data_IF_400295599454
#
_entry.id   IF_400295599454
#
_cell.length_a   1.000
_cell.length_b   1.000
_cell.length_c   1.000
_cell.angle_alpha   90.00
_cell.angle_beta   90.00
_cell.angle_gamma   90.00
#
_symmetry.space_group_name_H-M   'P 1'
#
loop_
_entity.id
_entity.type
_entity.pdbx_description
1 polymer ?
#
# COMPACT_ATOMS: atom_id res chain seq x y z
N UNK A 1 -8.50 51.41 -32.46
CA UNK A 1 -8.03 50.51 -31.70
C UNK A 1 -9.22 49.55 -31.55
N UNK A 2 -9.31 47.93 -32.43
CA UNK A 2 -10.49 47.22 -32.38
C UNK A 2 -10.24 45.76 -30.92
N UNK A 3 -11.24 46.33 -29.88
CA UNK A 3 -11.05 45.37 -28.80
C UNK A 3 -11.39 43.95 -29.33
N UNK A 4 -10.41 43.00 -29.40
CA UNK A 4 -10.83 41.57 -29.94
C UNK A 4 -11.60 41.17 -28.47
N UNK A 5 -12.89 40.92 -28.57
CA UNK A 5 -13.90 40.17 -27.72
C UNK A 5 -13.25 38.74 -27.74
N UNK A 6 -12.64 38.07 -26.42
CA UNK A 6 -12.59 37.02 -26.64
C UNK A 6 -13.77 36.25 -26.20
N UNK A 7 -13.89 35.10 -27.75
CA UNK A 7 -14.58 34.22 -27.56
C UNK A 7 -15.03 33.30 -26.73
N UNK A 8 -16.69 33.49 -26.08
CA UNK A 8 -16.49 32.62 -24.64
C UNK A 8 -16.18 31.09 -25.04
N UNK A 9 -15.84 30.01 -26.18
CA UNK A 9 -15.40 28.87 -25.95
C UNK A 9 -13.75 28.90 -26.09
N UNK A 10 -13.46 30.23 -26.06
CA UNK A 10 -12.02 30.47 -25.83
C UNK A 10 -11.59 30.42 -23.98
N UNK A 11 -12.83 31.43 -23.50
CA UNK A 11 -12.39 31.08 -21.90
C UNK A 11 -13.26 30.61 -21.45
N UNK A 12 -13.96 29.26 -21.46
CA UNK A 12 -14.41 28.01 -21.42
C UNK A 12 -13.18 26.94 -21.40
N UNK A 13 -12.72 26.70 -22.49
CA UNK A 13 -11.51 26.06 -22.61
C UNK A 13 -10.35 26.34 -21.77
N UNK A 14 -10.03 27.71 -21.57
CA UNK A 14 -8.98 28.04 -20.71
C UNK A 14 -9.32 27.18 -19.01
N UNK A 15 -10.81 27.52 -18.92
CA UNK A 15 -11.47 27.63 -17.18
C UNK A 15 -10.88 25.95 -17.14
N UNK A 16 -11.78 24.89 -18.26
CA UNK A 16 -11.53 23.76 -18.07
C UNK A 16 -9.76 22.78 -17.93
N UNK A 17 -8.92 24.01 -19.25
CA UNK A 17 -7.92 23.38 -18.53
C UNK A 17 -6.80 23.62 -17.41
N UNK A 18 -7.60 24.69 -16.55
CA UNK A 18 -7.05 25.44 -15.86
C UNK A 18 -7.69 24.49 -14.33
N UNK A 19 -8.87 23.67 -14.51
CA UNK A 19 -9.40 22.83 -13.38
C UNK A 19 -8.84 21.54 -13.67
N UNK A 20 -8.19 20.96 -15.32
CA UNK A 20 -7.83 19.96 -14.92
C UNK A 20 -6.12 19.99 -15.00
N UNK A 21 -5.89 20.88 -14.97
CA UNK A 21 -4.22 21.10 -14.55
C UNK A 21 -4.31 21.24 -12.96
N UNK A 22 -5.68 21.61 -12.06
CA UNK A 22 -5.24 21.95 -10.65
C UNK A 22 -5.86 20.47 -9.91
N UNK A 23 -6.59 18.98 -10.74
CA UNK A 23 -6.70 18.07 -10.64
C UNK A 23 -5.70 17.63 -10.32
N UNK A 24 -4.84 17.95 -11.64
CA UNK A 24 -3.43 16.76 -11.74
C UNK A 24 -2.62 16.94 -10.90
N UNK A 25 -2.32 18.36 -10.54
CA UNK A 25 -1.35 18.84 -9.56
C UNK A 25 -1.89 18.16 -8.06
N UNK A 26 -2.83 18.17 -7.85
CA UNK A 26 -3.51 17.90 -6.44
C UNK A 26 -3.40 16.16 -6.24
N UNK A 27 -3.53 15.33 -7.55
CA UNK A 27 -3.69 13.90 -7.29
C UNK A 27 -2.34 13.95 -7.14
N UNK A 28 -1.25 14.64 -7.96
CA UNK A 28 0.59 14.32 -7.47
C UNK A 28 0.99 14.55 -6.29
N UNK A 29 0.32 15.65 -5.94
CA UNK A 29 0.53 16.33 -4.39
C UNK A 29 0.42 14.92 -3.24
N UNK A 30 -0.82 14.04 -3.64
CA UNK A 30 -1.44 13.13 -2.85
C UNK A 30 -0.56 12.29 -3.11
N UNK A 31 -0.17 11.56 -4.08
CA UNK A 31 0.81 10.91 -4.08
C UNK A 31 2.02 10.70 -3.57
N UNK A 32 2.38 11.87 -3.88
CA UNK A 32 4.22 12.18 -3.11
C UNK A 32 3.84 12.25 -1.84
N UNK A 33 2.87 12.41 -1.13
CA UNK A 33 2.37 12.46 0.33
C UNK A 33 2.34 11.06 0.80
N UNK A 34 1.48 10.66 0.12
CA UNK A 34 1.12 8.98 0.71
C UNK A 34 2.56 8.16 0.71
N UNK A 35 3.58 8.46 -0.57
CA UNK A 35 4.63 7.95 -0.23
C UNK A 35 5.44 8.45 0.93
N UNK A 36 5.72 9.31 0.67
CA UNK A 36 6.39 9.89 2.10
C UNK A 36 6.09 9.41 3.38
N UNK A 37 4.76 9.17 3.61
CA UNK A 37 4.20 8.62 5.03
C UNK A 37 4.61 7.35 5.08
N UNK A 38 4.21 6.52 4.07
CA UNK A 38 4.62 5.03 3.77
C UNK A 38 5.84 4.61 3.83
N UNK A 39 7.29 5.29 3.31
CA UNK A 39 8.55 5.63 3.59
C UNK A 39 9.32 5.45 5.07
N UNK A 40 8.52 6.31 5.99
CA UNK A 40 8.69 7.04 7.32
C UNK A 40 8.56 5.70 8.12
N UNK A 41 7.47 5.58 7.79
CA UNK A 41 7.54 3.88 8.85
C UNK A 41 7.68 3.00 8.76
N UNK A 42 8.48 2.76 7.05
CA UNK A 42 8.61 1.28 6.69
C UNK A 42 9.46 0.96 7.50
N UNK A 43 11.11 1.60 7.81
CA UNK A 43 11.74 0.93 8.36
C UNK A 43 11.76 0.35 9.93
N UNK A 44 10.86 1.02 10.58
CA UNK A 44 10.35 0.50 12.10
C UNK A 44 9.61 -0.55 11.80
N UNK A 45 8.27 -0.80 10.61
CA UNK A 45 7.60 -1.87 10.60
C UNK A 45 8.38 -2.94 10.15
N UNK A 46 9.68 -2.84 9.45
CA UNK A 46 10.62 -4.12 9.22
C UNK A 46 11.48 -4.35 9.67
N UNK A 47 11.72 -3.81 10.96
CA UNK A 47 12.30 -4.04 12.10
C UNK A 47 11.85 -5.10 12.91
N UNK A 48 10.58 -4.34 13.59
CA UNK A 48 9.73 -4.99 14.70
C UNK A 48 9.34 -5.94 14.02
N UNK A 49 8.64 -6.19 12.76
CA UNK A 49 8.06 -7.32 12.18
C UNK A 49 9.49 -8.52 12.55
N UNK A 50 10.76 -8.37 11.92
CA UNK A 50 11.39 -9.54 12.02
C UNK A 50 11.87 -9.82 13.49
N UNK A 51 11.28 -8.68 14.33
CA UNK A 51 11.79 -9.03 15.60
C UNK A 51 10.82 -10.19 16.09
N UNK A 52 9.57 -10.22 15.68
CA UNK A 52 8.62 -11.08 16.33
C UNK A 52 8.00 -11.84 15.56
N UNK A 53 8.61 -12.24 14.41
CA UNK A 53 8.22 -13.55 13.36
C UNK A 53 9.34 -14.53 14.06
N UNK A 54 8.70 -15.20 14.80
CA UNK A 54 9.42 -16.53 15.42
C UNK A 54 10.22 -17.22 13.97
N UNK A 55 11.57 -18.26 14.24
CA UNK A 55 12.05 -18.41 13.08
C UNK A 55 11.50 -19.82 12.76
N UNK A 56 11.77 -19.64 11.75
CA UNK A 56 10.99 -21.69 11.39
C UNK A 56 11.63 -22.42 12.54
N UNK A 57 11.15 -22.59 13.17
CA UNK A 57 11.53 -24.28 14.19
C UNK A 57 11.38 -25.20 13.17
N UNK A 58 12.71 -25.87 12.74
CA UNK A 58 12.98 -27.03 11.94
C UNK A 58 11.91 -28.61 12.52
N UNK A 59 10.65 -28.54 11.76
CA UNK A 59 9.75 -29.80 12.25
C UNK A 59 10.62 -30.82 12.04
N UNK A 60 10.92 -31.30 13.50
CA UNK A 60 11.22 -32.74 14.09
C UNK A 60 10.37 -33.61 13.68
N UNK A 61 10.56 -34.74 12.17
CA UNK A 61 10.23 -35.46 12.25
C UNK A 61 9.08 -36.84 12.90
N UNK A 62 9.31 -36.78 14.57
CA UNK A 62 9.54 -37.79 15.18
C UNK A 62 7.79 -37.38 16.18
N UNK A 63 6.91 -37.56 16.23
CA UNK A 63 5.82 -37.60 16.71
C UNK A 63 4.97 -38.18 16.15
N UNK A 64 4.48 -39.23 16.07
CA UNK A 64 3.39 -40.58 15.68
C UNK A 64 2.33 -39.94 16.85
N UNK A 65 1.13 -38.94 17.31
CA UNK A 65 0.22 -38.71 17.54
C UNK A 65 -0.40 -37.30 17.06
N UNK A 66 -1.67 -37.40 15.88
CA UNK A 66 -2.32 -36.41 15.58
C UNK A 66 -2.41 -35.59 16.42
N UNK A 67 -1.82 -34.12 16.73
CA UNK A 67 -2.03 -33.18 17.62
C UNK A 67 -3.77 -32.71 16.98
N UNK A 68 -4.07 -31.83 18.27
CA UNK A 68 -5.19 -31.51 18.33
C UNK A 68 -5.10 -30.41 17.52
N UNK A 69 -6.08 -29.59 16.25
CA UNK A 69 -5.77 -28.72 15.29
C UNK A 69 -5.17 -27.76 16.31
N UNK A 70 -3.95 -27.27 16.08
CA UNK A 70 -3.27 -26.21 16.31
C UNK A 70 -4.16 -24.64 16.06
N UNK A 71 -4.46 -23.69 16.48
CA UNK A 71 -4.89 -22.59 16.34
C UNK A 71 -4.33 -21.72 14.97
N UNK A 72 -4.83 -21.60 13.94
CA UNK A 72 -4.03 -20.78 13.35
C UNK A 72 -3.63 -19.69 13.81
N UNK A 73 -2.10 -18.91 13.50
CA UNK A 73 -1.44 -18.61 14.16
C UNK A 73 -1.84 -16.75 13.78
N UNK A 74 -2.18 -16.20 14.43
CA UNK A 74 -2.54 -14.85 14.14
C UNK A 74 -1.33 -13.79 13.68
N UNK A 75 -1.33 -12.58 12.33
CA UNK A 75 -0.29 -12.09 12.04
C UNK A 75 0.07 -11.16 12.87
N UNK A 76 1.69 -11.39 13.54
CA UNK A 76 2.07 -10.63 13.84
C UNK A 76 1.43 -8.68 13.99
N UNK A 77 1.08 -8.03 14.80
CA UNK A 77 0.71 -6.98 14.57
C UNK A 77 1.85 -5.92 15.33
N UNK A 78 1.81 -4.53 14.89
CA UNK A 78 3.11 -4.12 15.53
C UNK A 78 2.67 -2.40 15.08
N UNK A 79 3.12 -1.65 16.51
CA UNK A 79 2.36 -0.32 15.84
C UNK A 79 3.59 1.14 16.15
N UNK A 80 3.16 1.70 14.91
CA UNK A 80 4.18 2.76 14.61
C UNK A 80 3.45 3.79 14.76
N UNK A 81 3.49 4.81 15.28
CA UNK A 81 2.78 6.41 15.13
C UNK A 81 1.46 5.79 15.19
N UNK A 82 0.89 5.66 15.71
CA UNK A 82 -0.14 5.12 16.06
C UNK A 82 -1.26 4.33 15.41
N UNK A 83 -0.44 3.96 14.19
CA UNK A 83 -1.10 2.85 13.16
C UNK A 83 -0.64 1.21 13.84
N UNK A 84 -1.54 0.20 13.19
CA UNK A 84 -1.12 -0.82 13.51
C UNK A 84 -0.32 -1.57 12.28
N UNK A 85 0.08 -2.42 12.01
CA UNK A 85 1.17 -2.69 10.86
C UNK A 85 1.51 -4.39 11.19
N UNK A 86 0.73 -5.19 10.00
CA UNK A 86 1.27 -6.60 9.80
C UNK A 86 2.21 -7.28 9.32
N UNK A 87 3.19 -6.25 8.51
CA UNK A 87 4.07 -6.28 7.35
C UNK A 87 4.20 -5.29 6.43
N UNK A 88 5.21 -6.11 5.29
CA UNK A 88 5.35 -5.08 4.44
C UNK A 88 5.44 -5.97 3.18
N UNK A 89 5.32 -5.34 1.78
CA UNK A 89 5.36 -6.13 0.45
C UNK A 89 6.44 -5.42 -0.26
N UNK A 90 7.18 -5.79 -0.96
CA UNK A 90 8.45 -5.97 -1.56
C UNK A 90 8.15 -6.32 -3.22
N UNK A 91 8.15 -5.37 -3.66
CA UNK A 91 8.19 -5.83 -5.13
C UNK A 91 8.93 -5.59 -5.80
N UNK A 92 10.45 -5.68 -5.84
CA UNK A 92 11.60 -5.47 -6.42
C UNK A 92 12.00 -4.84 -7.85
N UNK A 93 11.09 -5.52 -8.93
CA UNK A 93 11.50 -5.51 -9.97
C UNK A 93 10.75 -4.32 -10.25
N UNK A 94 10.09 -3.34 -9.69
CA UNK A 94 9.34 -2.07 -9.45
C UNK A 94 9.83 -1.33 -8.81
N UNK A 95 10.89 -1.72 -7.74
CA UNK A 95 11.53 -0.88 -7.15
C UNK A 95 10.77 -0.32 -5.61
N UNK A 96 9.32 -1.32 -5.54
CA UNK A 96 8.52 -0.71 -4.38
C UNK A 96 8.55 -1.66 -2.66
N UNK A 97 8.28 -0.59 -2.05
CA UNK A 97 8.58 -1.19 -0.68
C UNK A 97 7.19 -0.60 0.22
N UNK A 98 6.45 -1.27 0.60
CA UNK A 98 5.57 -0.23 0.81
C UNK A 98 5.16 -1.30 2.64
N UNK A 99 4.37 -0.85 3.43
CA UNK A 99 4.44 -1.22 5.18
C UNK A 99 2.92 -1.68 4.26
N UNK A 100 2.23 -2.24 5.13
CA UNK A 100 0.78 -2.98 5.47
C UNK A 100 0.16 -2.59 6.43
N UNK A 101 -0.92 -1.97 6.71
CA UNK A 101 -1.46 -1.30 7.76
C UNK A 101 -3.00 -2.90 7.94
N UNK A 102 -3.20 -3.26 9.45
CA UNK A 102 -3.69 -4.44 9.72
C UNK A 102 -4.95 -4.55 9.26
N UNK A 103 -5.58 -3.41 9.31
CA UNK A 103 -7.14 -3.26 8.92
C UNK A 103 -7.04 -1.69 7.95
N UNK A 104 -8.09 -1.62 6.93
CA UNK A 104 -8.37 -0.62 6.12
C UNK A 104 -9.53 0.32 6.28
N UNK A 105 -9.38 1.76 6.34
CA UNK A 105 -10.40 2.06 6.16
C UNK A 105 -10.04 3.43 4.81
N UNK A 106 -10.90 4.34 4.10
CA UNK A 106 -10.78 5.21 3.14
C UNK A 106 -9.65 6.18 4.15
N UNK A 107 -9.06 6.84 5.27
CA UNK A 107 -8.16 7.25 5.52
C UNK A 107 -6.92 6.63 6.01
N UNK A 108 -6.59 5.45 5.90
CA UNK A 108 -5.58 4.96 5.75
C UNK A 108 -5.38 4.82 4.63
N UNK A 109 -6.11 4.50 3.94
CA UNK A 109 -5.59 3.92 2.27
C UNK A 109 -4.67 5.05 1.67
N UNK A 110 -5.23 6.03 2.21
CA UNK A 110 -3.92 7.60 1.51
C UNK A 110 -2.60 7.50 2.11
N UNK A 111 -2.19 6.35 3.21
CA UNK A 111 -1.43 6.45 3.86
C UNK A 111 -0.78 5.64 3.38
N UNK A 112 -0.65 3.70 3.61
CA UNK A 112 -0.31 3.13 3.26
C UNK A 112 -1.09 1.91 2.41
N UNK A 113 -1.09 0.97 1.58
CA UNK A 113 -1.66 -0.44 1.76
C UNK A 113 -2.13 -0.75 3.10
N UNK A 114 -3.19 -1.57 2.86
CA UNK A 114 -3.86 -2.03 4.38
C UNK A 114 -4.41 -3.84 3.85
N UNK A 115 -4.36 -4.30 4.85
CA UNK A 115 -5.69 -5.56 4.67
C UNK A 115 -6.66 -5.12 4.98
N UNK A 116 -7.34 -5.79 3.70
CA UNK A 116 -8.91 -6.26 3.63
C UNK A 116 -9.80 -7.58 3.98
N UNK A 117 -8.54 -8.39 4.12
CA UNK A 117 -9.07 -9.76 4.57
C UNK A 117 -8.16 -10.60 4.83
N UNK A 118 -8.25 -11.67 5.33
CA UNK A 118 -7.67 -13.08 5.03
C UNK A 118 -6.31 -12.90 5.70
N UNK A 119 -5.12 -14.13 5.65
CA UNK A 119 -3.98 -13.96 6.56
C UNK A 119 -3.04 -14.57 5.71
N UNK A 120 -1.51 -14.57 5.39
CA UNK A 120 -0.97 -15.30 4.95
C UNK A 120 -0.46 -16.66 5.47
N UNK A 121 -1.09 -16.54 6.38
CA UNK A 121 -1.19 -18.10 7.25
C UNK A 121 -2.15 -19.20 6.46
N UNK A 122 -3.66 -18.44 6.04
CA UNK A 122 -4.25 -19.12 5.48
C UNK A 122 -4.15 -19.03 3.53
N UNK A 123 -3.52 -18.14 3.35
CA UNK A 123 -2.96 -18.33 1.85
C UNK A 123 -4.37 -17.53 1.08
N UNK A 124 -5.28 -16.30 2.01
CA UNK A 124 -5.83 -16.35 1.77
C UNK A 124 -6.13 -14.39 1.61
N UNK A 125 -4.58 -13.70 1.82
CA UNK A 125 -4.57 -12.66 2.50
C UNK A 125 -5.02 -11.35 1.09
N UNK A 126 -5.85 -10.33 1.43
CA UNK A 126 -6.31 -9.34 0.63
C UNK A 126 -5.99 -8.49 1.04
N UNK A 127 -5.03 -7.41 0.31
CA UNK A 127 -4.55 -6.15 0.55
C UNK A 127 -5.19 -5.14 -0.48
N UNK A 128 -5.72 -4.02 -0.03
CA UNK A 128 -6.11 -3.10 -0.48
C UNK A 128 -5.03 -2.11 -0.84
N UNK A 129 -5.10 -1.02 -1.62
CA UNK A 129 -4.43 0.41 -1.97
C UNK A 129 -4.15 0.94 -3.03
N UNK A 130 -4.74 2.54 -2.92
CA UNK A 130 -4.34 3.49 -3.89
C UNK A 130 -3.80 2.90 -5.05
N UNK A 131 -4.71 3.79 -6.03
CA UNK A 131 -3.39 3.91 -7.80
C UNK A 131 -2.47 4.70 -7.64
N UNK A 132 -1.91 4.97 -6.86
CA UNK A 132 -0.97 6.04 -6.58
C UNK A 132 0.39 5.33 -7.20
N UNK A 133 0.87 6.55 -7.84
CA UNK A 133 2.27 5.77 -8.45
C UNK A 133 3.28 5.31 -7.57
N UNK A 134 3.50 5.95 -6.36
CA UNK A 134 3.90 5.46 -5.00
C UNK A 134 3.39 3.98 -3.95
N UNK A 135 2.32 3.78 -4.82
CA UNK A 135 1.62 2.72 -4.25
C UNK A 135 1.38 1.88 -5.20
N UNK A 136 -0.36 1.12 -5.83
CA UNK A 136 0.44 0.01 -6.32
C UNK A 136 -0.43 0.45 -7.56
N UNK A 137 -0.06 1.83 -8.34
CA UNK A 137 -0.62 2.34 -9.47
C UNK A 137 0.93 1.60 -10.11
N UNK A 138 1.91 1.39 -9.56
CA UNK A 138 3.11 0.84 -10.43
C UNK A 138 2.43 -0.39 -10.93
N UNK A 139 1.83 -1.35 -9.85
CA UNK A 139 1.49 -3.08 -10.80
C UNK A 139 1.10 -3.02 -11.84
N UNK A 140 0.50 -1.81 -12.68
CA UNK A 140 0.35 -2.00 -14.29
C UNK A 140 1.32 -2.70 -15.00
N UNK A 141 2.70 -1.79 -14.70
CA UNK A 141 4.26 -2.12 -15.04
C UNK A 141 4.32 -3.65 -14.72
N UNK A 142 3.75 -4.33 -14.34
CA UNK A 142 4.27 -5.87 -14.42
C UNK A 142 4.26 -6.99 -15.61
N UNK A 143 4.85 -7.50 -15.75
CA UNK A 143 4.82 -8.97 -17.29
C UNK A 143 4.53 -9.91 -16.27
N UNK A 144 3.51 -10.65 -17.05
CA UNK A 144 3.26 -12.17 -16.51
C UNK A 144 4.59 -12.74 -15.80
N UNK A 145 5.00 -13.33 -15.06
CA UNK A 145 5.64 -13.95 -14.25
C UNK A 145 6.89 -13.33 -13.50
N UNK A 146 6.75 -11.88 -13.29
CA UNK A 146 7.70 -11.03 -12.65
C UNK A 146 7.12 -11.69 -11.67
N UNK A 147 8.09 -10.96 -10.36
CA UNK A 147 8.10 -11.13 -9.02
C UNK A 147 8.56 -9.92 -8.12
#
# INVERSE_FOLDING_TARGET
MRKRRASPFLIIGTVLLAAALSLYIHNRLDSCRAGREADSVLGSVQTQILAHTPLPTEHDPQAGNAPPPTPIPEMPVVTVDGNDYIGYLSVPSLGLELPIMSDWDYDKLQLAPCRQLGSVYTDDLVIAAHNYDTHFGKLRELSKGET
#
